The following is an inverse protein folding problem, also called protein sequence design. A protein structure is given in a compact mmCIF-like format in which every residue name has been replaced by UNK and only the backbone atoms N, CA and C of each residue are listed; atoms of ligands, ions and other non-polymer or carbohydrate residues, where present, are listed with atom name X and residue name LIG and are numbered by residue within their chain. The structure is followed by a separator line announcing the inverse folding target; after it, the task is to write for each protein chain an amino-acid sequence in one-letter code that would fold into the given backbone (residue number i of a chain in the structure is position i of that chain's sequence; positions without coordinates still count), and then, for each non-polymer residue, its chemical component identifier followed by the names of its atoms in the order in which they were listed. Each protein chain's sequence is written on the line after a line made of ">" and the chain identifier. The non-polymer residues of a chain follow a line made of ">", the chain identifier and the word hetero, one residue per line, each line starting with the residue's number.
data_IF_965292824952
#
_entry.id   IF_965292824952
#
_cell.length_a   1.000
_cell.length_b   1.000
_cell.length_c   1.000
_cell.angle_alpha   90.00
_cell.angle_beta   90.00
_cell.angle_gamma   90.00
#
_symmetry.space_group_name_H-M   'P 1'
#
loop_
_entity.id
_entity.type
_entity.pdbx_description
1 polymer ?
#
# COMPACT_ATOMS: atom_id res chain seq x y z
N UNK A 1 -16.43 -6.93 -11.54
CA UNK A 1 -15.02 -7.07 -12.34
C UNK A 1 -14.04 -5.85 -11.39
N UNK A 2 -12.96 -6.24 -10.86
CA UNK A 2 -12.43 -5.21 -9.98
C UNK A 2 -11.79 -4.02 -11.11
N UNK A 3 -11.19 -3.41 -9.89
CA UNK A 3 -10.22 -1.87 -10.32
C UNK A 3 -8.74 -3.14 -10.92
N UNK A 4 -8.58 -3.57 -9.80
CA UNK A 4 -7.18 -4.22 -9.88
C UNK A 4 -7.52 -6.16 -9.79
N UNK A 5 -7.33 -6.79 -10.87
CA UNK A 5 -7.41 -8.28 -10.88
C UNK A 5 -5.97 -9.01 -11.19
N UNK A 6 -5.98 -9.92 -10.67
CA UNK A 6 -4.52 -10.52 -10.53
C UNK A 6 -4.62 -12.03 -10.24
N UNK A 7 -4.44 -12.97 -11.57
CA UNK A 7 -5.07 -13.86 -11.92
C UNK A 7 -3.49 -15.20 -12.11
N UNK A 8 -3.49 -15.92 -11.36
CA UNK A 8 -2.52 -17.23 -11.32
C UNK A 8 -1.07 -15.96 -11.39
N UNK A 9 -0.86 -15.45 -10.38
CA UNK A 9 0.64 -14.61 -10.65
C UNK A 9 1.64 -15.61 -10.22
N UNK A 10 2.61 -15.59 -10.38
CA UNK A 10 4.19 -16.27 -9.74
C UNK A 10 5.07 -15.71 -9.90
N UNK A 11 5.85 -14.76 -8.97
CA UNK A 11 7.32 -14.34 -8.82
C UNK A 11 8.65 -15.13 -8.30
N UNK A 12 9.50 -15.21 -9.00
CA UNK A 12 10.87 -15.92 -9.01
C UNK A 12 12.13 -15.65 -8.40
N UNK A 13 12.61 -15.24 -7.63
CA UNK A 13 14.58 -15.15 -7.33
C UNK A 13 15.08 -16.05 -7.76
N UNK A 14 15.80 -16.15 -8.75
CA UNK A 14 16.17 -17.44 -9.71
C UNK A 14 15.95 -18.65 -8.96
N UNK A 15 16.17 -19.78 -8.24
CA UNK A 15 15.60 -20.71 -7.91
C UNK A 15 14.59 -20.46 -6.85
N UNK A 16 14.25 -19.60 -6.50
CA UNK A 16 13.37 -19.35 -5.00
C UNK A 16 12.17 -18.99 -5.74
N UNK A 17 10.64 -19.34 -5.95
CA UNK A 17 9.70 -19.05 -5.87
C UNK A 17 9.46 -18.14 -4.70
N UNK A 18 9.17 -17.04 -4.85
CA UNK A 18 8.74 -16.34 -3.66
C UNK A 18 6.96 -16.21 -3.79
N UNK A 19 5.98 -15.96 -4.62
CA UNK A 19 4.71 -16.33 -5.14
C UNK A 19 4.32 -17.33 -5.93
N UNK A 20 3.31 -17.85 -5.73
CA UNK A 20 2.51 -19.06 -6.59
C UNK A 20 1.49 -18.93 -6.60
N UNK A 21 0.92 -18.81 -7.65
CA UNK A 21 0.07 -19.10 -7.92
C UNK A 21 -1.17 -18.00 -7.50
N UNK A 22 -0.63 -16.88 -7.25
CA UNK A 22 -1.58 -15.72 -6.65
C UNK A 22 -2.50 -15.13 -7.40
N UNK A 23 -3.50 -15.18 -6.89
CA UNK A 23 -5.11 -14.36 -7.86
C UNK A 23 -5.75 -13.59 -6.45
N UNK A 24 -5.64 -12.40 -6.25
CA UNK A 24 -6.40 -11.54 -5.60
C UNK A 24 -6.86 -10.54 -6.85
N UNK A 25 -8.41 -10.03 -5.82
CA UNK A 25 -9.44 -9.26 -7.09
C UNK A 25 -9.60 -7.63 -5.79
N UNK A 26 -9.25 -6.41 -6.46
CA UNK A 26 -9.68 -5.66 -5.29
C UNK A 26 -10.95 -4.38 -6.26
N UNK A 27 -11.31 -4.05 -5.59
CA UNK A 27 -12.71 -3.62 -6.50
C UNK A 27 -12.68 -1.96 -5.82
N UNK A 28 -13.65 -1.28 -6.55
CA UNK A 28 -13.08 -0.07 -6.61
C UNK A 28 -14.01 0.74 -5.01
N UNK A 29 -13.26 1.66 -4.26
CA UNK A 29 -13.94 2.08 -3.16
C UNK A 29 -13.08 0.71 -1.91
N UNK A 30 -12.62 0.17 -2.70
CA UNK A 30 -12.88 -0.99 -0.74
C UNK A 30 -11.07 -0.92 -0.87
N UNK A 31 -11.20 -1.30 0.73
CA UNK A 31 -9.76 -1.30 1.57
C UNK A 31 -9.76 -2.72 1.77
N UNK A 32 -8.48 -3.52 0.65
CA UNK A 32 -8.60 -4.91 0.74
C UNK A 32 -6.65 -5.00 1.33
N UNK A 33 -6.84 -5.85 2.44
CA UNK A 33 -5.68 -6.49 2.99
C UNK A 33 -4.79 -7.72 2.26
N UNK A 34 -3.49 -7.11 2.39
CA UNK A 34 -2.82 -8.54 1.97
C UNK A 34 -2.03 -8.74 3.17
N UNK A 35 -2.33 -9.85 4.37
CA UNK A 35 -1.73 -10.12 5.39
C UNK A 35 -0.70 -11.47 5.52
N UNK A 36 -0.04 -11.46 6.40
CA UNK A 36 0.95 -12.74 6.46
C UNK A 36 2.21 -12.62 6.84
N UNK A 37 2.87 -13.68 7.37
CA UNK A 37 4.14 -13.66 8.39
C UNK A 37 5.51 -12.65 7.06
N UNK A 38 6.40 -12.17 7.82
CA UNK A 38 7.58 -11.80 7.16
C UNK A 38 7.97 -12.97 6.13
N UNK A 39 8.63 -12.85 5.10
CA UNK A 39 8.75 -13.77 4.10
C UNK A 39 7.58 -14.67 3.07
N UNK A 40 6.23 -14.47 3.65
CA UNK A 40 5.30 -14.91 2.69
C UNK A 40 5.00 -14.62 1.33
N UNK A 41 5.63 -13.45 0.98
CA UNK A 41 5.73 -13.07 -0.35
C UNK A 41 5.06 -11.70 -0.43
N UNK A 42 4.26 -10.88 -0.01
CA UNK A 42 3.73 -9.84 0.33
C UNK A 42 4.24 -8.68 -0.56
N UNK A 43 5.04 -8.44 -0.10
CA UNK A 43 6.01 -7.38 -0.61
C UNK A 43 6.64 -7.38 -2.26
N UNK A 44 6.78 -8.73 -2.53
CA UNK A 44 7.01 -9.23 -3.73
C UNK A 44 6.11 -9.48 -4.43
N UNK A 45 4.96 -9.54 -3.77
CA UNK A 45 3.06 -9.58 -4.70
C UNK A 45 3.24 -8.06 -5.13
N UNK A 46 3.40 -7.74 -4.06
CA UNK A 46 2.94 -5.54 -4.17
C UNK A 46 3.72 -4.90 -5.46
N UNK A 47 5.26 -5.48 -5.48
CA UNK A 47 6.84 -5.18 -6.63
C UNK A 47 6.17 -5.40 -7.60
N UNK A 48 5.76 -6.98 -7.87
CA UNK A 48 5.10 -7.21 -9.30
C UNK A 48 3.92 -6.23 -9.71
N UNK A 49 3.09 -5.86 -8.48
CA UNK A 49 1.61 -5.46 -9.46
C UNK A 49 2.44 -3.94 -9.71
N UNK A 50 3.22 -3.14 -9.03
CA UNK A 50 3.67 -2.13 -8.88
C UNK A 50 4.38 -1.68 -10.59
N UNK A 51 4.74 -2.86 -10.94
CA UNK A 51 6.09 -3.15 -12.26
C UNK A 51 6.93 -2.82 -11.87
N UNK A 52 7.60 -3.24 -10.47
CA UNK A 52 9.04 -3.07 -9.62
C UNK A 52 9.40 -4.39 -10.24
N UNK A 53 8.82 -5.38 -10.31
CA UNK A 53 9.16 -6.95 -10.32
C UNK A 53 8.29 -7.60 -11.52
N UNK A 54 9.06 -7.79 -12.56
CA UNK A 54 8.49 -8.48 -13.91
C UNK A 54 7.89 -10.21 -12.95
N UNK A 55 6.43 -10.21 -13.11
CA UNK A 55 5.69 -11.72 -13.01
C UNK A 55 6.81 -13.08 -13.84
N UNK A 56 6.69 -13.96 -13.59
CA UNK A 56 7.32 -15.10 -14.24
C UNK A 56 6.13 -15.67 -15.30
N UNK A 57 4.99 -15.57 -14.58
CA UNK A 57 3.37 -16.03 -15.18
C UNK A 57 2.41 -15.53 -14.12
N UNK A 58 1.34 -15.40 -15.08
CA UNK A 58 -0.28 -15.34 -14.43
C UNK A 58 -0.45 -13.73 -14.87
N UNK A 59 -1.07 -12.89 -14.88
CA UNK A 59 -1.41 -12.46 -15.46
C UNK A 59 -2.05 -10.57 -14.22
N UNK A 60 -1.90 -9.56 -14.70
CA UNK A 60 -2.36 -8.31 -13.66
C UNK A 60 -2.92 -7.49 -14.55
N UNK A 61 -4.47 -7.46 -14.21
CA UNK A 61 -5.25 -6.24 -15.30
C UNK A 61 -5.28 -5.22 -14.06
N UNK A 62 -4.76 -3.82 -14.60
CA UNK A 62 -5.39 -2.48 -13.77
C UNK A 62 -6.87 -1.77 -14.82
N UNK A 63 -7.76 -1.06 -14.17
CA UNK A 63 -8.90 -0.71 -14.88
C UNK A 63 -9.30 -1.25 -15.76
N UNK A 64 -9.50 -2.66 -15.97
CA UNK A 64 -9.72 -3.59 -17.15
C UNK A 64 -8.99 -3.93 -18.51
N UNK A 65 -7.55 -3.33 -18.42
CA UNK A 65 -6.12 -3.28 -19.30
C UNK A 65 -5.40 -4.23 -18.45
N UNK A 66 -4.48 -5.41 -19.65
CA UNK A 66 -3.28 -5.76 -19.20
C UNK A 66 -2.42 -4.93 -18.66
N UNK A 67 -1.96 -5.33 -17.46
CA UNK A 67 -0.34 -4.34 -17.08
C UNK A 67 1.06 -5.31 -16.78
N UNK A 68 0.66 -6.72 -17.53
CA UNK A 68 1.62 -7.60 -16.57
C UNK A 68 2.53 -6.75 -17.42
N UNK A 69 3.99 -6.74 -16.31
CA UNK A 69 5.35 -6.65 -16.48
C UNK A 69 5.01 -5.07 -16.70
N UNK A 70 4.46 -4.50 -16.89
CA UNK A 70 4.61 -2.91 -16.93
C UNK A 70 5.39 -2.31 -16.22
N UNK A 71 6.32 -1.18 -16.54
CA UNK A 71 7.48 -0.79 -15.69
C UNK A 71 6.74 0.31 -15.01
N UNK A 72 6.84 1.11 -13.72
CA UNK A 72 6.63 1.65 -12.61
C UNK A 72 6.51 3.36 -13.25
N UNK A 73 6.54 3.97 -14.21
CA UNK A 73 6.09 4.92 -14.64
C UNK A 73 5.02 4.87 -15.43
N UNK A 74 4.93 3.83 -16.13
CA UNK A 74 3.36 3.50 -16.67
C UNK A 74 2.35 3.33 -15.65
N UNK A 75 2.78 2.59 -14.77
CA UNK A 75 1.69 2.39 -13.59
C UNK A 75 1.26 3.40 -13.59
N UNK A 76 1.55 4.46 -11.99
CA UNK A 76 1.67 5.83 -11.92
C UNK A 76 1.19 6.62 -12.83
N UNK A 77 1.34 6.31 -14.04
CA UNK A 77 0.36 7.26 -14.85
C UNK A 77 -0.81 6.55 -15.27
N UNK A 78 -1.09 5.72 -15.12
CA UNK A 78 -2.78 5.00 -15.01
C UNK A 78 -3.13 5.25 -13.55
N UNK A 79 -2.30 5.92 -12.88
CA UNK A 79 -3.59 5.96 -11.35
C UNK A 79 -3.01 5.22 -10.40
N UNK A 80 -1.95 4.07 -10.39
CA UNK A 80 -1.26 3.44 -9.73
C UNK A 80 -0.20 4.10 -8.65
N UNK A 81 -0.17 4.37 -7.82
CA UNK A 81 0.56 4.92 -6.38
C UNK A 81 0.94 3.99 -5.31
N UNK A 82 2.37 3.64 -5.22
CA UNK A 82 3.18 2.88 -4.00
C UNK A 82 3.91 4.24 -3.07
N UNK A 83 3.35 3.32 -2.05
CA UNK A 83 3.63 3.65 -0.54
C UNK A 83 4.66 2.94 -0.22
N UNK A 84 6.51 2.40 -0.78
CA UNK A 84 7.26 1.48 -0.07
C UNK A 84 7.34 1.38 1.61
N UNK A 85 7.54 0.34 1.35
CA UNK A 85 8.08 -0.19 3.09
C UNK A 85 9.45 0.96 3.01
N UNK A 86 10.20 1.63 4.39
CA UNK A 86 10.83 2.33 4.73
C UNK A 86 10.77 4.34 4.22
N UNK A 87 9.49 4.40 3.42
CA UNK A 87 8.86 5.88 3.14
C UNK A 87 9.66 6.30 2.03
N UNK A 88 11.04 5.60 1.86
CA UNK A 88 12.08 6.56 0.82
C UNK A 88 12.36 7.60 0.11
N UNK A 89 12.21 8.49 1.79
CA UNK A 89 11.73 9.90 1.48
C UNK A 89 12.92 11.17 1.03
N UNK A 90 13.21 12.01 0.19
CA UNK A 90 14.02 12.56 0.00
C UNK A 90 14.36 13.29 1.35
N UNK A 91 15.09 12.97 2.06
CA UNK A 91 15.88 13.39 3.26
C UNK A 91 16.06 15.20 3.21
N UNK A 92 16.81 15.03 2.28
CA UNK A 92 17.26 16.89 1.91
C UNK A 92 16.61 18.10 1.86
N UNK A 93 14.81 17.44 0.90
CA UNK A 93 14.26 18.07 0.35
C UNK A 93 13.29 18.69 1.95
N UNK A 94 12.35 19.83 2.01
CA UNK A 94 11.45 19.88 2.69
C UNK A 94 10.56 19.24 2.23
N UNK A 95 9.44 19.15 3.80
CA UNK A 95 7.98 18.48 3.53
C UNK A 95 7.46 18.88 2.23
N UNK A 96 7.49 20.45 1.90
CA UNK A 96 6.65 20.75 0.71
C UNK A 96 7.32 20.26 -0.59
N UNK A 97 9.17 20.03 -0.99
CA UNK A 97 9.51 19.64 -1.92
C UNK A 97 9.36 18.39 -1.81
N UNK A 98 9.02 17.11 -1.30
CA UNK A 98 8.56 16.13 -1.26
C UNK A 98 7.37 15.91 -1.88
N UNK A 99 6.15 16.47 -1.65
CA UNK A 99 4.63 16.55 -2.03
C UNK A 99 5.05 17.13 -3.45
N UNK A 100 5.81 18.16 -3.78
CA UNK A 100 5.59 18.66 -4.91
C UNK A 100 6.15 17.78 -6.58
N UNK A 101 7.47 16.89 -5.09
CA UNK A 101 7.79 15.77 -6.58
C UNK A 101 7.49 14.52 -6.81
N UNK A 102 6.15 14.12 -6.05
CA UNK A 102 5.01 13.37 -5.72
C UNK A 102 4.37 13.49 -6.68
N UNK A 103 3.45 15.41 -7.07
CA UNK A 103 2.74 15.33 -7.65
C UNK A 103 3.40 16.03 -9.47
N UNK A 104 4.89 15.39 -9.70
CA UNK A 104 5.30 15.51 -10.60
C UNK A 104 4.73 15.69 -12.36
N UNK A 105 3.45 14.88 -12.10
CA UNK A 105 3.30 14.19 -13.36
C UNK A 105 1.60 15.83 -13.50
N UNK A 106 1.05 15.90 -12.69
CA UNK A 106 0.21 17.13 -12.32
C UNK A 106 0.75 18.32 -12.86
N UNK A 107 -0.29 19.63 -12.91
CA UNK A 107 -0.28 20.77 -13.60
C UNK A 107 0.27 21.54 -12.75
N UNK A 108 1.17 22.51 -12.72
CA UNK A 108 1.02 23.49 -11.22
C UNK A 108 0.08 23.78 -10.69
N UNK A 109 -1.13 23.97 -10.98
CA UNK A 109 -2.40 24.50 -10.41
C UNK A 109 -2.85 23.34 -9.82
N UNK A 110 -2.81 21.91 -10.18
CA UNK A 110 -3.15 20.93 -9.72
C UNK A 110 -2.42 20.59 -8.47
N UNK A 111 -0.65 20.34 -8.65
CA UNK A 111 -0.20 20.29 -7.53
C UNK A 111 -0.39 21.31 -5.93
N UNK A 112 -0.52 22.52 -6.23
CA UNK A 112 -0.94 23.84 -5.01
C UNK A 112 -2.45 22.80 -4.93
N UNK A 113 -3.30 22.88 -5.20
CA UNK A 113 -4.54 22.35 -4.96
C UNK A 113 -4.44 20.92 -4.16
N UNK A 114 -3.55 20.30 -4.54
CA UNK A 114 -3.14 18.44 -3.91
C UNK A 114 -2.20 19.10 -2.67
N UNK A 115 -1.26 19.86 -2.93
CA UNK A 115 -0.72 19.91 -1.53
C UNK A 115 -1.67 20.99 -0.08
N UNK A 116 -2.62 21.53 -0.78
CA UNK A 116 -4.10 22.00 0.42
C UNK A 116 -4.42 20.88 0.98
N UNK A 117 -5.27 20.00 -0.01
CA UNK A 117 -5.45 18.92 0.12
C UNK A 117 -4.86 17.61 1.13
N UNK A 118 -3.50 17.55 0.94
CA UNK A 118 -2.32 17.00 2.21
C UNK A 118 -2.63 17.27 2.97
N UNK A 119 -2.52 18.95 3.18
CA UNK A 119 -2.67 19.80 4.56
C UNK A 119 -3.53 19.66 5.23
N UNK A 120 -4.42 19.57 4.67
CA UNK A 120 -5.78 19.09 5.33
C UNK A 120 -5.89 17.79 5.98
N UNK A 121 -5.61 16.84 5.33
CA UNK A 121 -5.31 15.58 5.64
C UNK A 121 -4.27 15.09 6.54
N UNK A 122 -3.09 16.22 6.81
CA UNK A 122 -1.72 16.03 7.47
C UNK A 122 -1.80 17.35 8.18
N UNK A 123 -2.32 17.92 8.90
CA UNK A 123 -2.02 19.51 9.52
C UNK A 123 -0.87 19.46 9.95
N UNK A 124 0.01 18.20 10.63
CA UNK A 124 1.47 18.34 11.25
C UNK A 124 2.46 18.51 9.86
N UNK A 125 2.17 18.28 8.68
CA UNK A 125 3.14 18.51 7.79
C UNK A 125 3.01 19.90 7.10
N UNK A 126 1.77 20.80 7.31
CA UNK A 126 1.57 21.75 6.57
C UNK A 126 2.16 22.65 8.26
N UNK A 127 2.77 22.45 9.36
CA UNK A 127 3.43 23.40 10.32
C UNK A 127 4.47 23.23 10.21
N UNK A 128 5.21 21.59 9.44
CA UNK A 128 6.69 21.62 9.06
C UNK A 128 6.67 21.91 7.25
N UNK A 129 6.27 22.02 6.67
CA UNK A 129 6.43 22.55 5.34
C UNK A 129 7.69 23.32 4.76
N UNK A 130 8.41 23.67 5.82
CA UNK A 130 9.65 24.27 5.76
C UNK A 130 10.80 23.27 6.22
N UNK A 131 10.88 22.44 7.02
CA UNK A 131 11.15 21.60 7.49
C UNK A 131 12.07 20.36 6.59
N UNK A 132 13.34 19.94 6.02
CA UNK A 132 13.65 19.27 5.91
C UNK A 132 13.12 17.55 5.86
N UNK A 133 13.05 16.71 5.00
CA UNK A 133 12.05 15.23 5.81
C UNK A 133 12.82 14.68 6.80
N UNK A 134 14.38 14.87 6.58
CA UNK A 134 15.19 14.33 7.26
C UNK A 134 14.82 14.20 9.03
N UNK A 135 14.25 15.50 9.50
CA UNK A 135 14.27 15.71 10.35
C UNK A 135 12.85 15.53 11.19
N UNK A 136 12.18 14.97 10.05
CA UNK A 136 10.68 14.67 10.78
C UNK A 136 11.22 13.03 11.44
N UNK A 137 9.98 13.24 12.69
CA UNK A 137 9.69 11.87 13.29
C UNK A 137 9.03 10.68 12.53
N UNK A 138 9.26 9.55 13.08
CA UNK A 138 8.92 8.37 12.32
C UNK A 138 7.38 8.76 11.84
N UNK A 139 6.76 9.04 12.78
CA UNK A 139 4.89 9.01 12.65
C UNK A 139 5.05 10.28 11.79
N UNK A 140 5.31 11.60 11.19
CA UNK A 140 5.33 12.08 10.54
C UNK A 140 6.33 11.87 9.17
N UNK A 141 6.99 11.42 9.29
CA UNK A 141 7.63 10.40 8.11
C UNK A 141 6.65 9.80 7.27
N UNK A 142 6.06 8.98 8.10
CA UNK A 142 5.20 8.03 7.39
C UNK A 142 3.99 8.91 6.72
N UNK A 143 3.42 9.90 7.88
CA UNK A 143 2.30 11.03 6.79
C UNK A 143 2.91 11.59 5.82
N UNK A 144 4.25 11.92 5.41
CA UNK A 144 4.46 12.33 4.77
C UNK A 144 5.11 11.25 2.94
N UNK A 145 5.41 10.27 3.36
CA UNK A 145 5.22 9.31 2.34
C UNK A 145 4.18 9.32 2.17
N UNK A 146 2.83 8.92 3.07
CA UNK A 146 1.57 8.67 2.36
C UNK A 146 1.03 9.53 1.37
N UNK A 147 1.14 11.05 2.18
CA UNK A 147 0.62 12.24 1.22
C UNK A 147 1.63 12.36 -0.15
N UNK A 148 2.78 12.10 0.00
CA UNK A 148 3.17 12.34 -1.27
C UNK A 148 2.98 11.36 -2.52
N UNK A 149 2.90 9.96 -2.25
CA UNK A 149 1.67 8.97 -3.00
C UNK A 149 0.86 10.24 -3.66
N UNK A 150 -0.30 9.93 -2.51
CA UNK A 150 -1.36 10.85 -2.90
C UNK A 150 -1.50 11.95 -3.79
N UNK A 151 -0.82 12.72 -3.69
CA UNK A 151 -0.06 14.21 -4.39
C UNK A 151 -0.28 13.65 -6.15
N UNK A 152 -0.18 12.15 -6.56
CA UNK A 152 -0.39 11.79 -8.20
C UNK A 152 -2.25 11.67 -8.06
N UNK A 153 -2.65 11.60 -7.34
CA UNK A 153 -4.04 11.63 -7.58
C UNK A 153 -4.23 9.80 -7.68
N UNK A 154 -4.19 8.94 -6.95
CA UNK A 154 -4.04 7.49 -7.34
C UNK A 154 -5.39 7.13 -7.20
N UNK A 155 -5.93 6.51 -8.38
CA UNK A 155 -7.05 5.35 -8.19
C UNK A 155 -6.77 4.01 -7.65
N UNK A 156 -5.43 3.73 -7.17
CA UNK A 156 -5.71 2.66 -6.46
C UNK A 156 -3.92 3.12 -5.83
N UNK A 157 -4.38 3.28 -4.47
CA UNK A 157 -2.76 3.16 -3.87
C UNK A 157 -2.82 2.02 -3.06
N UNK A 158 -1.68 1.95 -3.41
CA UNK A 158 -0.46 0.61 -2.48
C UNK A 158 0.03 0.61 -1.51
N UNK A 159 0.00 0.01 -0.34
CA UNK A 159 0.84 0.52 0.83
C UNK A 159 1.92 -0.92 1.43
N UNK A 160 3.14 -0.97 1.48
CA UNK A 160 3.84 -1.52 1.68
C UNK A 160 4.25 -1.94 3.17
N UNK A 161 3.63 -2.33 4.26
CA UNK A 161 4.03 -2.17 5.05
C UNK A 161 3.80 -1.11 6.03
N UNK A 162 2.69 0.07 6.17
CA UNK A 162 2.75 1.68 6.44
C UNK A 162 2.97 1.83 7.99
N UNK A 163 2.85 0.34 8.68
CA UNK A 163 3.39 0.82 10.27
C UNK A 163 4.25 0.21 10.76
N UNK A 164 5.01 -0.38 9.66
CA UNK A 164 6.10 -1.12 10.53
C UNK A 164 7.18 0.00 11.32
N UNK A 165 8.03 -0.57 12.29
CA UNK A 165 8.73 0.25 13.07
C UNK A 165 8.31 1.79 13.68
N UNK A 166 6.88 1.83 13.83
CA UNK A 166 6.17 2.68 14.58
C UNK A 166 6.00 2.84 15.83
N UNK A 167 5.91 2.99 16.76
CA UNK A 167 5.62 2.97 18.11
C UNK A 167 3.93 3.09 18.07
N UNK A 168 3.65 2.30 19.12
CA UNK A 168 2.31 1.62 19.21
C UNK A 168 0.92 2.76 18.97
N UNK A 169 1.23 3.94 19.44
CA UNK A 169 0.28 5.37 19.56
C UNK A 169 0.11 5.81 18.16
N UNK A 170 1.72 6.04 16.98
CA UNK A 170 1.53 6.40 15.66
C UNK A 170 0.63 5.08 14.86
N UNK A 171 1.00 3.78 15.08
CA UNK A 171 0.06 2.67 14.08
C UNK A 171 -1.53 3.28 14.56
N UNK A 172 -1.95 3.31 15.26
CA UNK A 172 -3.34 4.37 15.48
C UNK A 172 -3.84 4.72 14.69
N UNK A 173 -2.55 6.31 14.77
CA UNK A 173 -2.94 7.15 13.47
C UNK A 173 -2.97 7.04 11.96
N UNK A 174 -2.03 5.59 11.93
CA UNK A 174 -2.16 5.31 10.40
C UNK A 174 -2.85 4.75 9.99
N UNK A 175 -3.63 3.34 11.33
CA UNK A 175 -4.98 2.77 10.76
C UNK A 175 -5.90 3.68 10.66
N UNK A 176 -6.35 4.81 11.48
CA UNK A 176 -7.35 5.90 11.33
C UNK A 176 -7.44 6.28 10.43
N UNK A 177 -5.97 7.12 9.47
CA UNK A 177 -5.73 7.72 8.42
C UNK A 177 -6.40 6.47 7.26
N UNK A 178 -6.27 5.17 7.43
CA UNK A 178 -6.35 4.16 6.28
C UNK A 178 -8.02 3.90 6.32
N UNK A 179 -8.52 3.81 7.54
CA UNK A 179 -9.79 3.86 7.49
C UNK A 179 -10.78 5.21 6.95
N UNK A 180 -10.05 6.06 7.55
CA UNK A 180 -10.61 7.58 6.27
C UNK A 180 -10.55 7.24 5.09
N UNK A 181 -9.68 7.42 4.44
CA UNK A 181 -9.25 7.30 3.45
C UNK A 181 -10.14 6.37 2.49
N UNK A 182 -10.43 5.22 3.01
CA UNK A 182 -11.83 4.18 2.80
C UNK A 182 -12.98 4.66 2.62
N UNK A 183 -13.04 5.42 4.12
CA UNK A 183 -14.08 6.26 3.97
C UNK A 183 -15.05 7.19 3.30
N UNK A 184 -13.80 7.49 2.45
CA UNK A 184 -13.45 9.02 1.19
C UNK A 184 -13.72 8.29 0.00
N UNK A 185 -13.57 6.40 -0.17
CA UNK A 185 -14.07 5.94 -1.37
C UNK A 185 -12.90 5.85 -2.00
N UNK A 186 -11.87 5.82 -1.39
CA UNK A 186 -9.92 5.95 -2.04
C UNK A 186 -10.03 3.83 -2.50
N UNK A 187 -9.66 3.51 -3.16
CA UNK A 187 -9.52 2.97 -3.42
C UNK A 187 -8.02 2.29 -2.83
N UNK A 188 -7.67 1.15 -1.97
CA UNK A 188 -6.32 0.78 -1.04
C UNK A 188 -5.90 -0.74 -1.38
N UNK A 189 -4.87 -1.67 -1.49
CA UNK A 189 -4.25 -2.83 -1.50
C UNK A 189 -2.78 -2.08 -0.26
N UNK A 190 -3.02 -2.57 0.70
CA UNK A 190 -2.73 -2.81 2.16
C UNK A 190 -1.49 -3.98 2.17
N UNK A 191 -0.38 -4.54 2.27
CA UNK A 191 0.15 -5.54 2.60
C UNK A 191 0.71 -5.06 4.29
N UNK A 192 0.39 -5.66 4.85
CA UNK A 192 0.71 -5.48 6.11
C UNK A 192 0.82 -7.19 7.12
N UNK A 193 2.11 -7.05 8.55
CA UNK A 193 2.03 -8.29 9.62
C UNK A 193 1.42 -8.29 10.01
N UNK A 194 0.24 -6.89 10.76
CA UNK A 194 -0.37 -6.74 11.77
C UNK A 194 -1.99 -7.15 11.58
N UNK A 195 -1.60 -8.33 11.07
CA UNK A 195 -3.20 -8.98 11.01
C UNK A 195 -4.63 -8.30 11.32
N UNK A 196 -4.57 -8.53 12.86
CA UNK A 196 -5.61 -7.86 13.74
C UNK A 196 -6.10 -6.78 13.29
N UNK A 197 -5.19 -5.53 13.18
CA UNK A 197 -5.37 -4.41 12.92
C UNK A 197 -5.84 -4.34 11.41
N UNK A 198 -5.30 -5.16 10.16
CA UNK A 198 -5.68 -4.93 9.48
C UNK A 198 -6.55 -5.59 8.84
N UNK A 199 -6.99 -6.44 9.92
CA UNK A 199 -8.92 -7.32 9.11
C UNK A 199 -9.64 -6.67 10.00
N UNK A 200 -9.60 -5.27 10.41
CA UNK A 200 -10.76 -4.27 11.37
C UNK A 200 -11.07 -3.31 10.69
N UNK A 201 -10.16 -2.94 9.60
CA UNK A 201 -9.68 -1.83 8.63
C UNK A 201 -10.12 -2.24 7.48
N UNK A 202 -10.16 -3.50 6.86
CA UNK A 202 -10.47 -3.90 5.52
C UNK A 202 -11.90 -4.59 4.76
N UNK A 203 -12.11 -4.21 4.45
CA UNK A 203 -13.51 -4.52 3.67
C UNK A 203 -13.26 -6.07 3.32
N UNK A 204 -12.03 -6.69 2.24
CA UNK A 204 -11.78 -7.77 2.40
C UNK A 204 -10.19 -7.98 2.73
N UNK A 205 -9.82 -8.95 2.88
CA UNK A 205 -8.18 -9.79 2.95
C UNK A 205 -7.90 -11.29 2.79
N UNK A 206 -6.21 -11.04 2.24
CA UNK A 206 -5.91 -12.98 1.76
C UNK A 206 -5.02 -12.61 2.35
N UNK A 207 -5.05 -13.89 3.20
CA UNK A 207 -3.99 -14.51 3.85
C UNK A 207 -3.31 -15.39 3.11
N UNK A 208 -1.40 -15.00 3.02
CA UNK A 208 -0.54 -15.42 2.61
C UNK A 208 0.37 -16.01 3.56
N UNK A 209 0.99 -17.29 2.37
CA UNK A 209 1.99 -18.10 3.71
C UNK A 209 2.45 -18.68 2.52
N UNK A 210 4.40 -18.54 2.52
CA UNK A 210 5.32 -19.36 2.08
C UNK A 210 4.55 -19.21 0.46
N UNK A 211 4.60 -17.87 -0.03
CA UNK A 211 4.26 -17.31 -1.59
C UNK A 211 2.79 -17.67 -2.09
N UNK A 212 1.63 -18.35 -1.09
CA UNK A 212 0.39 -18.36 -1.65
C UNK A 212 -0.42 -18.27 -0.68
N UNK A 213 -2.19 -18.02 -1.55
CA UNK A 213 -3.07 -17.55 -0.42
C UNK A 213 -3.56 -18.74 -0.18
N UNK A 214 -3.62 -18.48 1.37
CA UNK A 214 -4.16 -19.61 1.85
C UNK A 214 -5.67 -19.70 2.75
N UNK A 215 -6.10 -18.25 2.81
CA UNK A 215 -7.33 -17.85 3.36
C UNK A 215 -7.62 -16.81 2.50
N UNK A 216 -9.13 -16.38 2.41
CA UNK A 216 -9.71 -14.59 1.78
C UNK A 216 -11.08 -14.58 2.56
N UNK A 217 -11.44 -13.48 2.18
CA UNK A 217 -12.98 -13.35 2.98
C UNK A 217 -12.92 -11.93 3.12
N UNK A 218 -14.13 -11.72 3.81
CA UNK A 218 -14.62 -10.35 4.67
C UNK A 218 -13.65 -10.10 5.67
N UNK A 219 -13.12 -8.62 6.45
CA UNK A 219 -12.26 -8.44 7.05
C UNK A 219 -12.63 -9.48 8.87
N UNK A 220 -14.12 -9.13 8.92
CA UNK A 220 -15.04 -10.04 9.92
C UNK A 220 -14.28 -11.30 9.99
N UNK A 221 -15.38 -12.15 9.02
CA UNK A 221 -15.17 -13.61 8.64
C UNK A 221 -13.72 -14.12 9.05
N UNK A 222 -12.64 -13.22 8.25
CA UNK A 222 -11.07 -13.81 9.18
C UNK A 222 -11.43 -13.82 10.51
N UNK A 223 -11.45 -12.50 11.34
CA UNK A 223 -11.26 -12.44 12.59
C UNK A 223 -12.22 -13.50 13.77
N UNK A 224 -12.87 -14.00 12.85
CA UNK A 224 -13.54 -15.12 13.52
C UNK A 224 -12.96 -15.76 13.30
N UNK A 225 -12.39 -16.30 12.76
CA UNK A 225 -11.13 -17.45 12.92
C UNK A 225 -10.12 -18.03 13.33
N UNK A 226 -10.03 -18.74 14.34
CA UNK A 226 -9.36 -18.64 15.60
C UNK A 226 -8.29 -19.32 14.73
N UNK A 227 -8.49 -20.72 14.16
CA UNK A 227 -7.37 -21.46 13.23
C UNK A 227 -6.28 -20.74 12.55
N UNK A 228 -6.84 -19.52 11.73
CA UNK A 228 -5.55 -18.74 11.60
C UNK A 228 -4.96 -17.79 12.32
N UNK A 229 -5.56 -16.97 13.42
CA UNK A 229 -4.75 -16.28 14.55
C UNK A 229 -3.59 -17.52 15.35
N UNK A 230 -4.11 -18.86 15.85
CA UNK A 230 -3.30 -19.82 16.60
C UNK A 230 -2.10 -20.00 15.43
N UNK A 231 -1.80 -19.91 14.13
CA UNK A 231 -0.54 -19.90 13.23
C UNK A 231 0.13 -18.51 12.77
N UNK A 232 -0.57 -17.56 13.30
CA UNK A 232 0.17 -16.29 13.12
C UNK A 232 1.19 -15.85 14.76
N UNK A 233 0.57 -16.46 15.37
CA UNK A 233 0.82 -16.25 17.04
C UNK A 233 1.70 -17.00 17.48
N UNK A 234 1.10 -18.15 16.93
CA UNK A 234 2.15 -19.75 17.62
C UNK A 234 3.23 -19.60 17.39
N UNK A 235 3.98 -19.07 15.68
CA UNK A 235 5.35 -18.91 15.39
C UNK A 235 6.46 -18.10 15.96
N UNK A 236 6.32 -17.88 17.21
CA UNK A 236 7.74 -17.41 18.09
C UNK A 236 8.34 -18.53 18.42
#
# INVERSE_FOLDING_TARGET
>A
MGILDIDALSVSYGAISAVRDVSIEVGEGQVVGLIGPNGAGKTTTLAAISGLLKPGSGSIRFNGNDTTGKPPDEMLRRGMALVPEHRRLFKTLSVRENLLVGGATASSREREERISEAFDLFPVLESKQSTAAGFLSGGEAQQLAIARALMSDPSLLLMDEPSLGLAPTLVNVVFELIERLGEDGRTLLIVEQNATRMLKAADRAYVMRSGAIVASGTGAELLDRDDLFEEFVGGQ
#
